data_IF_226411252052
#
_entry.id   IF_226411252052
#
_cell.length_a   1.000
_cell.length_b   1.000
_cell.length_c   1.000
_cell.angle_alpha   90.00
_cell.angle_beta   90.00
_cell.angle_gamma   90.00
#
_symmetry.space_group_name_H-M   'P 1'
#
loop_
_entity.id
_entity.type
_entity.pdbx_description
1 polymer ?
#
# COMPACT_ATOMS: atom_id res chain seq x y z
N UNK A 1 -76.10 3.36 10.07
CA UNK A 1 -75.07 4.66 8.90
C UNK A 1 -73.99 5.44 10.26
N UNK A 2 -74.19 5.74 10.88
CA UNK A 2 -73.07 6.21 11.93
C UNK A 2 -72.47 5.61 12.16
N UNK A 3 -72.24 4.18 12.66
CA UNK A 3 -71.59 2.55 12.77
C UNK A 3 -70.23 2.55 11.91
N UNK A 4 -70.72 2.53 10.77
CA UNK A 4 -70.37 2.12 9.52
C UNK A 4 -69.05 2.90 9.59
N UNK A 5 -69.28 4.40 9.43
CA UNK A 5 -68.46 5.23 9.06
C UNK A 5 -67.61 5.48 9.91
N UNK A 6 -67.92 5.36 11.36
CA UNK A 6 -66.62 5.20 12.20
C UNK A 6 -65.90 4.41 12.21
N UNK A 7 -66.31 3.06 11.96
CA UNK A 7 -65.40 2.10 11.68
C UNK A 7 -64.26 1.81 9.98
N UNK A 8 -65.08 2.54 9.20
CA UNK A 8 -64.16 3.33 7.98
C UNK A 8 -63.18 3.92 8.51
N UNK A 9 -63.89 4.84 9.08
CA UNK A 9 -62.51 6.03 9.64
C UNK A 9 -61.14 5.17 10.59
N UNK A 10 -61.67 4.56 11.51
CA UNK A 10 -60.33 4.11 12.49
C UNK A 10 -59.76 2.67 11.41
N UNK A 11 -59.98 2.19 10.20
CA UNK A 11 -59.15 1.49 9.77
C UNK A 11 -58.74 2.33 8.59
N UNK A 12 -58.94 3.45 7.92
CA UNK A 12 -57.90 4.28 7.09
C UNK A 12 -56.93 4.99 8.26
N UNK A 13 -56.93 5.12 9.35
CA UNK A 13 -55.99 5.89 10.18
C UNK A 13 -55.03 4.59 10.60
N UNK A 14 -55.61 3.36 10.47
CA UNK A 14 -54.77 2.15 10.94
C UNK A 14 -53.75 1.93 9.91
N UNK A 15 -53.87 1.92 8.56
CA UNK A 15 -53.62 1.76 7.72
C UNK A 15 -52.19 3.32 7.89
N UNK A 16 -52.91 4.04 7.38
CA UNK A 16 -51.64 5.17 7.24
C UNK A 16 -50.46 5.10 8.53
N UNK A 17 -50.53 4.92 9.05
CA UNK A 17 -49.53 4.22 11.35
C UNK A 17 -48.40 3.44 10.43
N UNK A 18 -49.05 2.42 8.85
CA UNK A 18 -48.12 1.41 8.64
C UNK A 18 -47.14 2.10 7.45
N UNK A 19 -47.35 3.12 7.07
CA UNK A 19 -46.42 3.55 5.71
C UNK A 19 -45.30 4.01 6.04
N UNK A 20 -44.81 4.26 7.35
CA UNK A 20 -43.61 5.34 8.10
C UNK A 20 -42.33 4.69 8.07
N UNK A 21 -42.18 3.32 7.91
CA UNK A 21 -40.99 2.89 8.17
C UNK A 21 -40.70 2.60 6.57
N UNK A 22 -39.68 3.75 6.12
CA UNK A 22 -39.17 3.35 5.04
C UNK A 22 -37.88 3.18 5.40
N UNK A 23 -37.24 1.96 5.49
CA UNK A 23 -35.59 1.35 5.93
C UNK A 23 -35.13 1.80 5.24
N UNK A 24 -34.37 3.12 5.73
CA UNK A 24 -33.21 4.09 5.66
C UNK A 24 -32.00 2.70 4.99
N UNK A 25 -31.93 3.24 3.97
CA UNK A 25 -30.77 2.41 2.91
C UNK A 25 -29.53 2.49 3.55
N UNK A 26 -28.78 1.66 3.59
CA UNK A 26 -27.35 1.48 4.06
C UNK A 26 -26.76 2.80 3.42
N UNK A 27 -26.34 3.67 4.40
CA UNK A 27 -25.28 4.84 4.09
C UNK A 27 -24.13 4.09 3.39
N UNK A 28 -23.93 4.32 2.19
CA UNK A 28 -22.63 4.07 0.91
C UNK A 28 -21.64 4.73 1.96
N UNK A 29 -20.90 3.83 2.50
CA UNK A 29 -19.38 4.88 3.23
C UNK A 29 -19.01 5.16 1.83
N UNK A 30 -18.41 6.65 1.82
CA UNK A 30 -17.82 7.20 1.13
C UNK A 30 -16.09 6.36 0.97
N UNK A 31 -16.04 5.96 -0.54
CA UNK A 31 -14.60 5.74 -0.29
C UNK A 31 -13.50 6.57 0.30
N UNK A 32 -11.99 6.18 0.79
CA UNK A 32 -11.07 6.93 0.80
C UNK A 32 -9.73 7.55 0.10
N UNK A 33 -9.88 8.54 -0.48
CA UNK A 33 -8.78 8.53 -1.06
C UNK A 33 -7.55 8.48 -0.27
N UNK A 34 -6.53 7.39 -1.15
CA UNK A 34 -5.16 7.25 -0.57
C UNK A 34 -3.94 7.27 -1.58
N UNK A 35 -2.87 8.20 -1.29
CA UNK A 35 -1.69 7.32 -1.92
C UNK A 35 -1.15 6.63 -2.13
N UNK A 36 -0.29 5.97 -3.21
CA UNK A 36 0.34 4.95 -3.46
C UNK A 36 2.14 5.55 -3.12
N UNK A 37 2.82 4.31 -2.38
CA UNK A 37 4.08 4.45 -2.27
C UNK A 37 4.34 3.03 -1.96
N UNK A 38 5.84 2.55 -2.47
CA UNK A 38 6.29 1.08 -2.28
C UNK A 38 7.46 0.61 -1.68
N UNK A 39 8.04 -0.27 -0.95
CA UNK A 39 8.97 -0.66 -0.77
C UNK A 39 9.63 -1.80 -1.17
N UNK A 40 10.66 -1.96 -2.00
CA UNK A 40 11.42 -2.93 -2.35
C UNK A 40 12.65 -3.88 -0.99
N UNK A 41 12.34 -5.12 -0.86
CA UNK A 41 13.25 -6.32 0.00
C UNK A 41 14.42 -7.07 -0.49
N UNK A 42 14.26 -6.72 -1.88
CA UNK A 42 15.40 -7.73 -3.00
C UNK A 42 16.34 -7.01 -3.51
N UNK A 43 17.27 -7.11 -4.27
CA UNK A 43 18.24 -6.68 -4.97
C UNK A 43 18.08 -6.26 -6.32
N UNK A 44 16.70 -6.91 -6.76
CA UNK A 44 15.87 -5.95 -8.23
C UNK A 44 15.22 -4.58 -8.04
N UNK A 45 15.70 -3.84 -8.28
CA UNK A 45 14.95 -2.36 -8.52
C UNK A 45 13.44 -2.65 -9.41
N UNK A 46 12.16 -1.94 -8.87
CA UNK A 46 11.57 -1.94 -9.70
C UNK A 46 11.45 -1.15 -10.62
N UNK A 47 11.35 -1.07 -12.06
CA UNK A 47 11.44 0.11 -12.85
C UNK A 47 10.18 0.95 -12.91
N UNK A 48 8.90 0.58 -12.83
CA UNK A 48 7.82 0.81 -12.87
C UNK A 48 6.69 0.37 -11.70
N UNK A 49 5.91 0.50 -11.47
CA UNK A 49 4.62 -0.51 -11.52
C UNK A 49 3.31 0.41 -11.28
N UNK A 50 2.29 -0.32 -11.21
CA UNK A 50 0.63 0.04 -11.21
C UNK A 50 0.02 -0.83 -10.28
N UNK A 51 -0.85 -0.10 -9.33
CA UNK A 51 -1.56 -0.75 -8.44
C UNK A 51 -3.25 -0.32 -9.10
N UNK A 52 -3.93 -0.89 -9.66
CA UNK A 52 -5.63 -0.95 -10.40
C UNK A 52 -4.94 -0.19 -11.14
N UNK A 53 -3.97 -0.36 -12.25
CA UNK A 53 -3.79 0.80 -13.05
C UNK A 53 -3.60 2.21 -13.00
N UNK A 54 -3.00 2.67 -11.46
CA UNK A 54 -2.26 3.46 -10.43
C UNK A 54 -1.05 3.79 -10.64
N UNK A 55 -0.32 4.15 -11.61
CA UNK A 55 1.09 4.69 -11.35
C UNK A 55 1.90 4.56 -10.39
N UNK A 56 2.53 3.58 -9.44
CA UNK A 56 3.28 4.02 -8.29
C UNK A 56 4.62 5.00 -8.51
N UNK A 57 5.26 4.40 -8.91
CA UNK A 57 6.88 5.00 -9.19
C UNK A 57 7.94 4.18 -9.74
N UNK A 58 8.97 4.06 -9.89
CA UNK A 58 10.20 3.60 -9.75
C UNK A 58 10.78 3.38 -8.78
N UNK A 59 11.50 2.39 -8.28
CA UNK A 59 11.76 2.36 -6.52
C UNK A 59 13.29 1.71 -7.10
N UNK A 60 14.54 1.88 -5.92
CA UNK A 60 16.12 1.21 -6.42
C UNK A 60 15.61 0.09 -5.42
N UNK A 61 16.77 -0.85 -5.62
CA UNK A 61 16.74 -2.31 -5.07
C UNK A 61 16.91 -1.52 -3.22
N UNK A 62 16.62 -2.55 -2.46
CA UNK A 62 16.18 -2.12 -0.79
C UNK A 62 16.17 -0.67 -0.86
N UNK A 63 15.10 -0.15 -1.34
CA UNK A 63 14.73 0.95 -0.97
C UNK A 63 13.38 1.49 -0.87
N UNK A 64 12.96 2.87 -0.73
CA UNK A 64 11.18 3.27 -1.22
C UNK A 64 10.99 4.00 -0.42
N UNK A 65 9.50 4.65 -0.25
CA UNK A 65 8.99 5.66 0.67
C UNK A 65 9.12 7.40 0.46
N UNK A 66 10.26 7.39 -0.18
CA UNK A 66 10.53 8.63 -0.73
C UNK A 66 9.40 9.24 -1.82
N UNK A 67 8.64 8.53 -2.15
CA UNK A 67 7.68 9.58 -2.76
C UNK A 67 6.75 8.13 -2.71
N UNK A 68 5.29 9.63 -2.78
CA UNK A 68 3.86 8.94 -2.85
C UNK A 68 3.49 9.61 -4.37
N UNK A 69 3.04 8.25 -5.25
CA UNK A 69 1.89 9.16 -6.06
C UNK A 69 0.79 8.73 -5.82
N UNK A 70 -0.09 9.72 -6.46
CA UNK A 70 -1.67 9.49 -6.82
C UNK A 70 -2.44 7.91 -7.48
N UNK A 71 -3.21 7.94 -6.94
CA UNK A 71 -3.93 7.45 -5.56
C UNK A 71 -4.64 6.12 -5.99
N UNK A 72 -5.09 5.41 -5.11
CA UNK A 72 -6.15 4.67 -5.08
C UNK A 72 -7.45 5.09 -4.13
N UNK A 73 -9.09 4.87 -4.83
CA UNK A 73 -9.67 4.82 -3.31
C UNK A 73 -10.20 2.92 -2.73
N UNK A 74 -10.15 3.52 -1.83
CA UNK A 74 -10.34 2.62 -0.61
C UNK A 74 -11.78 2.36 0.13
N UNK A 75 -12.19 1.60 0.57
CA UNK A 75 -13.32 1.47 1.36
C UNK A 75 -12.58 1.92 2.86
N UNK A 76 -13.69 2.58 3.84
CA UNK A 76 -12.75 2.84 4.92
C UNK A 76 -12.99 1.70 5.85
N UNK A 77 -13.82 1.16 5.71
CA UNK A 77 -13.78 -0.18 6.53
C UNK A 77 -13.08 -1.11 5.76
N UNK A 78 -12.35 -2.20 6.39
CA UNK A 78 -11.29 -3.11 5.67
C UNK A 78 -12.59 -4.53 5.57
N UNK A 79 -12.31 -5.32 4.41
CA UNK A 79 -12.85 -6.62 4.42
C UNK A 79 -11.88 -7.67 4.02
N UNK A 80 -12.15 -8.76 4.07
CA UNK A 80 -10.87 -10.04 3.88
C UNK A 80 -11.40 -9.78 2.26
N UNK A 81 -12.34 -9.78 1.43
CA UNK A 81 -12.52 -9.60 0.16
C UNK A 81 -11.27 -8.27 -0.72
N UNK A 82 -11.14 -7.90 0.15
CA UNK A 82 -10.21 -6.20 -0.53
C UNK A 82 -9.14 -6.70 -1.40
N UNK A 83 -9.25 -6.47 -2.48
CA UNK A 83 -7.79 -7.29 -3.48
C UNK A 83 -7.14 -6.33 -4.50
N UNK A 84 -5.83 -5.62 -4.28
CA UNK A 84 -5.32 -4.98 -5.60
C UNK A 84 -4.39 -5.72 -6.45
N UNK A 85 -4.55 -5.23 -8.07
CA UNK A 85 -3.66 -6.00 -8.77
C UNK A 85 -2.87 -5.21 -8.38
N UNK A 86 -1.51 -5.68 -8.45
CA UNK A 86 -0.15 -5.09 -8.80
C UNK A 86 0.52 -5.58 -10.01
N UNK A 87 0.57 -4.59 -11.23
CA UNK A 87 1.57 -5.08 -12.51
C UNK A 87 3.36 -4.08 -11.77
N UNK A 88 4.18 -4.83 -12.24
CA UNK A 88 5.24 -3.98 -12.27
C UNK A 88 6.36 -4.67 -13.15
N UNK A 89 7.59 -3.87 -13.36
CA UNK A 89 8.69 -4.21 -14.60
C UNK A 89 10.07 -4.09 -12.84
N UNK A 90 10.60 -5.50 -12.97
CA UNK A 90 11.51 -5.63 -12.40
C UNK A 90 12.92 -5.47 -12.99
N UNK A 91 14.37 -4.79 -12.94
CA UNK A 91 15.11 -5.09 -13.04
C UNK A 91 16.72 -4.97 -12.79
N UNK A 92 17.32 -5.97 -13.12
CA UNK A 92 18.98 -5.62 -12.19
C UNK A 92 20.29 -6.10 -13.16
N UNK A 93 21.34 -5.11 -13.22
CA UNK A 93 21.79 -5.13 -14.27
C UNK A 93 22.80 -6.42 -14.48
N UNK A 94 23.19 -6.94 -15.40
CA UNK A 94 24.08 -8.11 -16.26
C UNK A 94 25.21 -7.99 -16.27
N UNK A 95 26.14 -6.80 -16.49
CA UNK A 95 27.09 -6.81 -16.33
C UNK A 95 27.90 -5.88 -14.59
N UNK A 96 29.28 -6.01 -14.95
CA UNK A 96 29.48 -5.28 -13.32
C UNK A 96 29.56 -4.00 -13.26
N UNK A 97 29.38 -3.38 -12.31
CA UNK A 97 29.14 -2.12 -12.14
C UNK A 97 29.79 -0.76 -12.56
N UNK A 98 31.28 -1.24 -12.26
CA UNK A 98 32.31 -0.61 -13.10
C UNK A 98 32.15 -0.22 -14.10
N UNK A 99 31.85 -1.35 -15.30
CA UNK A 99 31.22 -1.48 -16.52
C UNK A 99 30.07 -0.67 -16.75
N UNK A 100 29.30 -1.01 -16.16
CA UNK A 100 28.01 -0.10 -16.14
C UNK A 100 28.02 1.74 -16.08
N UNK A 101 29.22 1.89 -14.79
CA UNK A 101 29.30 3.37 -14.57
C UNK A 101 29.85 4.03 -15.82
N UNK A 102 30.76 3.24 -16.80
CA UNK A 102 31.88 4.05 -17.58
C UNK A 102 30.71 3.72 -19.16
N UNK A 103 29.44 3.52 -18.86
CA UNK A 103 29.21 3.96 -20.34
C UNK A 103 28.21 4.42 -20.35
N UNK A 104 27.86 5.22 -21.67
CA UNK A 104 26.36 6.00 -21.39
C UNK A 104 24.90 5.37 -20.63
N UNK A 105 24.60 5.68 -19.98
CA UNK A 105 23.14 5.03 -19.54
C UNK A 105 22.45 4.58 -20.80
N UNK A 106 21.85 5.44 -21.46
CA UNK A 106 21.11 4.86 -22.31
C UNK A 106 21.86 3.71 -23.05
N UNK A 107 22.77 3.71 -23.11
CA UNK A 107 23.50 2.52 -24.11
C UNK A 107 23.67 1.39 -22.47
N UNK A 108 24.11 1.59 -21.89
CA UNK A 108 23.76 0.19 -20.03
C UNK A 108 22.84 -0.21 -20.31
N UNK A 109 21.39 0.54 -20.22
CA UNK A 109 20.30 0.39 -20.19
C UNK A 109 20.19 -0.64 -21.58
N UNK A 110 20.71 -0.40 -22.66
CA UNK A 110 19.97 -1.50 -23.52
C UNK A 110 20.40 -2.84 -23.71
N UNK A 111 21.97 -2.52 -23.82
CA UNK A 111 22.45 -3.96 -23.49
C UNK A 111 22.38 -4.65 -21.88
N UNK A 112 22.41 -4.20 -21.27
CA UNK A 112 22.89 -4.37 -19.49
C UNK A 112 21.95 -4.41 -19.14
N UNK A 113 20.45 -4.11 -19.02
CA UNK A 113 19.42 -4.36 -17.94
C UNK A 113 18.78 -5.62 -18.40
N UNK A 114 18.78 -6.75 -17.54
CA UNK A 114 17.74 -7.21 -17.46
C UNK A 114 16.67 -6.96 -17.27
N UNK A 115 15.09 -7.32 -17.53
CA UNK A 115 14.17 -6.92 -17.39
C UNK A 115 12.80 -8.16 -16.89
N UNK A 116 11.44 -8.02 -16.32
CA UNK A 116 11.08 -9.14 -16.21
C UNK A 116 9.52 -8.10 -15.94
N UNK A 117 8.31 -8.21 -16.67
CA UNK A 117 6.97 -7.59 -16.36
C UNK A 117 6.76 -8.96 -15.44
N UNK A 118 5.81 -8.31 -14.35
CA UNK A 118 5.68 -9.70 -13.84
C UNK A 118 3.87 -8.77 -13.42
N UNK A 119 3.02 -9.89 -12.73
CA UNK A 119 1.43 -9.20 -12.70
C UNK A 119 1.07 -9.77 -11.20
N UNK A 120 0.27 -9.60 -10.34
CA UNK A 120 -0.40 -10.36 -9.52
C UNK A 120 -1.34 -9.09 -8.54
N UNK A 121 -2.91 -10.70 -8.62
CA UNK A 121 -3.87 -9.89 -7.54
C UNK A 121 -3.39 -10.98 -6.44
N UNK A 122 -3.40 -9.35 -5.21
CA UNK A 122 -3.21 -9.78 -3.88
C UNK A 122 -4.44 -8.97 -2.82
N UNK A 123 -4.49 -10.04 -1.45
CA UNK A 123 -5.12 -9.49 -0.59
C UNK A 123 -4.60 -7.86 -0.20
N UNK A 124 -5.28 -6.97 0.26
CA UNK A 124 -5.01 -6.00 0.82
C UNK A 124 -4.63 -6.53 2.75
N UNK A 125 -4.20 -6.40 3.09
CA UNK A 125 -3.46 -6.45 4.84
C UNK A 125 -4.47 -5.98 5.53
N UNK A 126 -5.05 -6.62 6.94
CA UNK A 126 -5.97 -5.22 7.39
C UNK A 126 -5.39 -3.97 7.68
N UNK A 127 -6.33 -3.54 8.05
CA UNK A 127 -6.39 -2.11 8.38
C UNK A 127 -7.65 -1.29 9.21
N UNK A 128 -6.98 -0.10 10.37
CA UNK A 128 -8.14 0.39 10.67
C UNK A 128 -7.68 1.97 10.20
N UNK A 129 -9.46 2.46 10.02
CA UNK A 129 -9.92 3.66 9.47
C UNK A 129 -9.38 4.68 9.90
N UNK A 130 -8.59 4.58 11.12
CA UNK A 130 -8.00 6.46 11.70
C UNK A 130 -6.78 5.88 11.17
N UNK A 131 -5.87 5.04 10.79
CA UNK A 131 -4.49 4.82 10.78
C UNK A 131 -4.47 4.60 9.53
N UNK A 132 -5.48 4.85 8.61
CA UNK A 132 -5.21 4.73 6.85
C UNK A 132 -4.42 6.24 6.64
N UNK A 133 -3.04 6.18 5.46
CA UNK A 133 -2.63 7.09 5.20
C UNK A 133 -2.15 6.24 3.73
N UNK A 134 -1.08 5.76 3.34
CA UNK A 134 -0.78 5.20 1.81
C UNK A 134 -1.30 4.17 1.82
N UNK A 135 -1.48 3.33 0.67
CA UNK A 135 -1.29 2.25 0.47
C UNK A 135 0.14 1.61 -0.26
N UNK A 136 0.61 1.02 0.70
CA UNK A 136 2.29 0.78 0.80
C UNK A 136 2.14 -1.06 -0.21
N UNK A 137 2.81 -0.89 -0.74
CA UNK A 137 3.28 -1.85 -1.93
C UNK A 137 4.68 -2.41 -1.85
N UNK A 138 4.45 -3.55 -0.86
CA UNK A 138 5.86 -4.66 -0.38
C UNK A 138 6.44 -5.56 -1.54
N UNK A 139 7.59 -5.35 -2.32
CA UNK A 139 8.00 -6.42 -3.14
C UNK A 139 9.25 -7.18 -2.55
N UNK A 140 8.94 -7.93 -2.53
CA UNK A 140 9.46 -8.86 -1.69
C UNK A 140 10.51 -10.14 -1.90
N UNK A 141 11.22 -10.66 -1.85
CA UNK A 141 12.02 -12.12 -2.60
C UNK A 141 10.71 -13.19 -3.22
N UNK A 142 11.42 -14.02 -4.37
CA UNK A 142 10.59 -14.41 -5.38
C UNK A 142 9.41 -14.01 -5.19
N UNK A 143 9.34 -12.93 -5.78
CA UNK A 143 8.17 -12.02 -6.45
C UNK A 143 6.87 -11.51 -5.94
N UNK A 144 7.02 -12.08 -3.97
CA UNK A 144 6.06 -12.06 -3.69
C UNK A 144 5.68 -10.54 -3.42
N UNK A 145 4.49 -10.29 -3.42
CA UNK A 145 3.88 -8.84 -2.97
C UNK A 145 3.01 -8.51 -1.80
N UNK A 146 3.06 -8.13 -0.76
CA UNK A 146 2.42 -7.53 0.04
C UNK A 146 2.12 -6.58 0.34
N UNK A 147 0.31 -5.97 0.41
CA UNK A 147 0.03 -4.79 0.47
C UNK A 147 -0.51 -4.39 1.53
N UNK A 148 -0.21 -3.01 2.64
CA UNK A 148 -0.41 -2.49 3.25
C UNK A 148 -1.19 -1.23 3.23
N UNK A 149 -2.43 -0.68 3.94
CA UNK A 149 -2.86 0.65 4.36
C UNK A 149 -2.28 0.88 5.82
N UNK A 150 -1.15 1.78 5.70
CA UNK A 150 -1.19 2.53 6.91
C UNK A 150 -0.11 3.83 6.82
N UNK A 151 -0.24 4.93 7.76
CA UNK A 151 -0.15 5.91 7.91
C UNK A 151 1.27 6.10 7.85
N UNK A 152 2.33 5.51 8.00
CA UNK A 152 3.84 5.61 8.50
C UNK A 152 4.33 4.50 7.32
N UNK A 153 5.23 4.49 7.24
CA UNK A 153 6.78 3.48 6.42
C UNK A 153 6.84 2.07 7.55
N UNK A 154 7.17 1.17 6.98
CA UNK A 154 7.80 0.02 7.31
C UNK A 154 8.81 0.58 8.91
N UNK A 155 9.49 0.99 8.82
CA UNK A 155 10.86 1.80 9.61
C UNK A 155 9.93 2.19 10.93
N UNK A 156 8.38 2.26 10.95
CA UNK A 156 7.78 3.20 12.45
C UNK A 156 7.86 1.61 13.05
N UNK A 157 7.97 1.60 14.39
CA UNK A 157 7.77 0.42 15.22
C UNK A 157 6.12 0.23 15.41
N UNK A 158 5.49 0.95 14.99
CA UNK A 158 3.88 0.24 14.90
C UNK A 158 3.33 0.01 13.90
N UNK A 159 3.87 0.23 12.39
CA UNK A 159 3.77 -0.20 11.44
C UNK A 159 3.15 -2.14 11.60
N UNK A 160 2.23 -2.45 10.77
CA UNK A 160 1.63 -3.55 11.08
C UNK A 160 2.89 -4.48 10.80
N UNK A 161 3.52 -4.72 9.19
CA UNK A 161 4.46 -5.14 8.66
C UNK A 161 5.68 -5.88 9.87
N UNK A 162 5.76 -4.93 10.32
CA UNK A 162 6.90 -5.23 11.40
C UNK A 162 8.55 -5.83 10.85
N UNK A 163 8.47 -5.21 9.65
CA UNK A 163 9.65 -5.83 8.71
C UNK A 163 10.47 -4.74 8.55
N UNK A 164 10.74 -3.31 9.16
CA UNK A 164 11.63 -2.54 8.96
C UNK A 164 11.64 -1.56 7.72
N UNK A 165 12.58 -0.68 7.70
CA UNK A 165 12.66 -0.33 6.12
C UNK A 165 13.75 -1.71 5.26
N UNK A 166 13.42 -1.74 4.12
CA UNK A 166 14.28 -2.47 3.18
C UNK A 166 15.66 -2.03 3.47
N UNK A 167 16.69 -3.27 4.07
CA UNK A 167 17.96 -3.23 3.90
C UNK A 167 18.81 -4.68 3.48
N UNK A 168 19.85 -4.31 2.40
CA UNK A 168 20.33 -5.92 1.78
C UNK A 168 21.09 -6.62 3.03
N UNK A 169 20.95 -8.24 3.34
CA UNK A 169 21.22 -8.90 3.95
C UNK A 169 22.37 -9.23 3.90
N UNK A 170 23.23 -7.95 4.77
CA UNK A 170 24.57 -8.11 4.77
C UNK A 170 25.04 -8.74 6.43
N UNK A 171 26.54 -9.26 6.65
CA UNK A 171 26.94 -9.17 7.73
C UNK A 171 26.55 -7.92 8.42
N UNK A 172 25.79 -8.08 9.87
CA UNK A 172 25.60 -7.20 10.85
C UNK A 172 26.99 -6.76 11.02
N UNK A 173 27.05 -5.53 10.46
CA UNK A 173 28.62 -4.78 10.66
C UNK A 173 28.07 -4.02 12.28
N UNK A 174 28.53 -4.59 13.65
CA UNK A 174 28.85 -4.18 14.38
C UNK A 174 29.29 -2.72 14.83
N UNK A 175 28.42 -1.64 14.91
CA UNK A 175 28.96 -0.46 15.22
C UNK A 175 29.94 -0.15 15.84
N UNK A 176 30.97 0.60 15.17
CA UNK A 176 32.13 0.91 15.29
C UNK A 176 32.29 1.23 16.94
N UNK A 177 32.87 1.00 17.75
CA UNK A 177 32.33 1.29 19.28
C UNK A 177 33.11 2.67 19.24
N UNK A 178 32.57 3.74 19.73
CA UNK A 178 33.06 5.18 19.32
C UNK A 178 34.47 5.43 20.25
N UNK A 179 35.51 6.06 19.83
CA UNK A 179 36.55 5.19 20.94
C UNK A 179 36.30 6.53 22.18
N UNK A 180 37.21 6.00 23.29
CA UNK A 180 36.83 6.37 24.31
C UNK A 180 37.84 8.41 24.33
N UNK A 181 36.69 9.26 24.45
CA UNK A 181 37.59 10.19 24.93
C UNK A 181 38.65 10.16 25.85
N UNK A 182 40.07 10.43 25.92
CA UNK A 182 40.90 10.28 26.63
C UNK A 182 40.78 11.91 28.15
N UNK A 183 40.23 11.51 29.09
CA UNK A 183 40.34 12.38 30.52
C UNK A 183 41.49 12.62 30.18
N UNK A 184 41.50 14.35 30.05
CA UNK A 184 42.57 15.22 30.61
C UNK A 184 42.81 15.12 31.85
N UNK A 185 43.24 14.36 33.08
CA UNK A 185 43.59 14.69 34.01
C UNK A 185 44.76 15.98 34.43
N UNK A 186 44.25 16.90 35.52
CA UNK A 186 44.30 18.54 35.01
C UNK A 186 44.97 18.80 36.93
#
# INVERSE_FOLDING_TARGET
MRAAFRLALLFLSALLLLAGCKPEAPKKEEPVTVGITGYVFTDEGIQEYFVNDMYGSNLPAYGGGGATSCCVNLPAKWSPDLRVKVDWITGHWTAPLDKIQSMDITEAMKCCLARRALSKTVPIEPYEADKMGSLQVFFLPDDQIKVWVYLAGPQNPGHPSRMGYPEPSGPSESSPTSPEEPTHGG
#
